data_IF_050136982582
#
_entry.id   IF_050136982582
#
_cell.length_a   1.000
_cell.length_b   1.000
_cell.length_c   1.000
_cell.angle_alpha   90.00
_cell.angle_beta   90.00
_cell.angle_gamma   90.00
#
_symmetry.space_group_name_H-M   'P 1'
#
loop_
_entity.id
_entity.type
_entity.pdbx_description
1 polymer ?
#
# COMPACT_ATOMS: atom_id res chain seq x y z
N UNK A 1 -13.46 17.76 -2.02
CA UNK A 1 -12.44 16.58 -2.59
C UNK A 1 -13.21 15.94 -2.96
N UNK A 2 -14.07 15.55 -3.86
CA UNK A 2 -14.86 14.49 -4.48
C UNK A 2 -14.45 14.17 -5.75
N UNK A 3 -14.96 12.81 -5.89
CA UNK A 3 -14.62 12.61 -7.58
C UNK A 3 -15.62 13.46 -8.50
N UNK A 4 -15.33 13.38 -9.64
CA UNK A 4 -15.88 14.06 -10.96
C UNK A 4 -17.55 14.00 -10.72
N UNK A 5 -17.67 12.27 -10.65
CA UNK A 5 -18.96 11.64 -10.48
C UNK A 5 -19.71 11.56 -9.16
N UNK A 6 -19.15 12.54 -8.40
CA UNK A 6 -19.83 12.22 -7.14
C UNK A 6 -19.42 10.91 -6.17
N UNK A 7 -19.23 10.27 -6.62
CA UNK A 7 -19.17 8.41 -6.38
C UNK A 7 -18.07 8.41 -5.35
N UNK A 8 -17.99 7.55 -4.62
CA UNK A 8 -16.75 6.50 -3.06
C UNK A 8 -16.56 6.12 -4.00
N UNK A 9 -15.01 5.53 -4.04
CA UNK A 9 -14.21 4.66 -4.28
C UNK A 9 -14.33 3.76 -2.99
N UNK A 10 -14.30 2.17 -3.19
CA UNK A 10 -14.32 1.42 -1.70
C UNK A 10 -13.73 0.58 -2.68
N UNK A 11 -12.25 0.22 -1.48
CA UNK A 11 -11.42 -0.92 -1.54
C UNK A 11 -11.58 -1.47 -0.44
N UNK A 12 -11.14 -2.94 -1.23
CA UNK A 12 -10.90 -4.26 -0.29
C UNK A 12 -9.48 -4.28 0.03
N UNK A 13 -9.18 -4.41 0.82
CA UNK A 13 -7.60 -5.35 1.15
C UNK A 13 -7.14 -6.52 0.65
N UNK A 14 -6.96 -6.75 0.24
CA UNK A 14 -5.88 -8.08 -0.66
C UNK A 14 -5.25 -8.30 0.07
N UNK A 15 -4.04 -8.18 0.40
CA UNK A 15 -3.01 -8.64 1.26
C UNK A 15 -2.33 -7.26 1.70
N UNK A 16 -1.59 -7.85 3.00
CA UNK A 16 -0.83 -6.88 3.80
C UNK A 16 0.90 -7.48 3.77
N UNK A 17 1.52 -6.59 3.18
CA UNK A 17 2.75 -7.07 3.22
C UNK A 17 3.99 -6.63 4.11
N UNK A 18 5.21 -6.95 4.50
CA UNK A 18 6.42 -6.33 5.66
C UNK A 18 7.46 -6.49 4.83
N UNK A 19 8.24 -5.54 4.23
CA UNK A 19 9.62 -5.99 3.41
C UNK A 19 10.26 -5.32 4.38
N UNK A 20 11.65 -5.32 4.56
CA UNK A 20 13.08 -4.32 4.74
C UNK A 20 13.33 -3.89 3.76
N UNK A 21 13.29 -2.10 4.54
CA UNK A 21 13.62 -1.25 3.82
C UNK A 21 14.56 -1.42 2.41
N UNK A 22 15.65 -2.02 2.46
CA UNK A 22 16.44 -2.44 1.61
C UNK A 22 16.25 -3.48 0.37
N UNK A 23 15.09 -4.19 0.99
CA UNK A 23 14.47 -5.10 0.03
C UNK A 23 13.11 -5.12 -0.65
N UNK A 24 12.74 -3.34 -0.21
CA UNK A 24 11.71 -3.19 -1.00
C UNK A 24 10.81 -4.03 -2.12
N UNK A 25 9.58 -4.17 -2.65
CA UNK A 25 9.36 -4.79 -3.72
C UNK A 25 9.21 -3.96 -4.64
N UNK A 26 10.10 -3.21 -5.54
CA UNK A 26 9.15 -1.81 -6.17
C UNK A 26 8.35 -2.00 -7.29
N UNK A 27 8.96 -3.54 -7.89
CA UNK A 27 8.09 -4.18 -9.02
C UNK A 27 6.68 -4.34 -8.83
N UNK A 28 6.46 -4.54 -7.99
CA UNK A 28 5.10 -4.83 -6.68
C UNK A 28 3.97 -4.45 -6.72
N UNK A 29 4.67 -3.02 -6.49
CA UNK A 29 4.54 -2.11 -5.59
C UNK A 29 4.23 -0.89 -6.97
N UNK A 30 5.07 -0.29 -7.54
CA UNK A 30 5.28 0.21 -8.95
C UNK A 30 4.67 -0.26 -10.14
N UNK A 31 4.90 -1.20 -10.38
CA UNK A 31 4.50 -2.24 -11.37
C UNK A 31 3.18 -1.58 -12.03
N UNK A 32 2.61 -1.93 -13.07
CA UNK A 32 1.65 -1.68 -13.65
C UNK A 32 0.58 -2.99 -13.78
N UNK A 33 -0.63 -1.90 -13.60
CA UNK A 33 -1.76 -2.90 -12.90
C UNK A 33 -2.99 -2.91 -14.09
N UNK A 34 -3.75 -3.74 -14.58
CA UNK A 34 -4.61 -4.13 -15.57
C UNK A 34 -5.72 -3.37 -14.75
N UNK A 35 -5.67 -2.99 -13.43
CA UNK A 35 -7.27 -2.38 -12.56
C UNK A 35 -7.06 -1.68 -11.74
N UNK A 36 -8.13 -1.09 -11.12
CA UNK A 36 -8.16 -0.22 -10.36
C UNK A 36 -7.31 -0.50 -8.75
N UNK A 37 -6.31 -0.76 -8.60
CA UNK A 37 -5.58 -1.13 -7.55
C UNK A 37 -4.88 -0.02 -6.40
N UNK A 38 -5.16 -0.43 -5.20
CA UNK A 38 -4.22 1.25 -4.04
C UNK A 38 -3.31 0.54 -3.47
N UNK A 39 -2.10 0.93 -3.87
CA UNK A 39 -1.26 0.67 -2.68
C UNK A 39 -0.84 1.31 -1.12
N UNK A 40 -0.97 1.34 -0.19
CA UNK A 40 -0.59 2.51 0.79
C UNK A 40 0.20 1.84 1.41
N UNK A 41 1.81 2.62 1.76
CA UNK A 41 3.12 2.27 2.16
C UNK A 41 3.18 3.05 3.36
N UNK A 42 3.77 2.47 4.36
CA UNK A 42 4.13 2.98 5.52
C UNK A 42 5.41 2.60 6.42
N UNK A 43 6.06 3.14 6.94
CA UNK A 43 6.74 2.59 8.09
C UNK A 43 6.54 1.68 9.25
N UNK A 44 6.81 0.49 8.87
CA UNK A 44 6.65 -0.47 9.87
C UNK A 44 7.54 -1.65 10.65
N UNK A 45 7.90 -2.12 11.38
CA UNK A 45 8.58 -3.20 11.90
C UNK A 45 9.11 -2.72 13.26
N UNK A 46 10.10 -3.51 13.03
CA UNK A 46 11.11 -2.78 14.82
C UNK A 46 11.26 -1.40 14.34
N UNK A 47 11.64 -0.77 15.72
CA UNK A 47 12.20 0.76 15.95
C UNK A 47 13.75 0.83 15.61
N UNK A 48 14.09 0.81 14.82
CA UNK A 48 15.71 1.03 15.31
C UNK A 48 16.02 2.39 15.97
N UNK A 49 16.61 2.39 17.42
CA UNK A 49 16.83 3.51 17.95
C UNK A 49 18.16 3.87 17.88
N UNK A 50 18.74 3.75 17.00
CA UNK A 50 20.21 4.37 16.81
C UNK A 50 20.56 4.94 15.36
N UNK A 51 19.33 4.72 14.55
CA UNK A 51 18.97 5.31 13.52
C UNK A 51 17.49 6.13 13.65
N UNK A 52 17.08 6.16 14.11
CA UNK A 52 15.83 6.37 14.27
C UNK A 52 14.72 6.36 13.73
N UNK A 53 14.63 5.36 13.11
CA UNK A 53 13.51 4.62 11.94
C UNK A 53 12.70 3.58 12.27
N UNK A 54 11.77 3.09 12.04
CA UNK A 54 11.49 1.66 11.70
C UNK A 54 12.13 1.01 10.28
N UNK A 55 12.54 -0.06 10.44
CA UNK A 55 13.17 -1.08 9.52
C UNK A 55 12.86 -1.08 8.87
N UNK A 56 11.32 -1.49 8.64
CA UNK A 56 10.37 -2.20 7.22
C UNK A 56 9.49 -0.94 6.89
N UNK A 57 9.11 -1.40 5.73
CA UNK A 57 8.02 -0.79 5.33
C UNK A 57 6.79 -1.69 5.37
N UNK A 58 5.80 -1.37 5.41
CA UNK A 58 4.34 -1.49 5.57
C UNK A 58 3.55 -1.84 4.40
N UNK A 59 3.34 -2.60 3.36
CA UNK A 59 2.39 -2.34 2.55
C UNK A 59 1.31 -2.85 2.02
N UNK A 60 0.34 -2.14 1.93
CA UNK A 60 -1.37 -2.76 1.97
C UNK A 60 -1.46 -2.75 0.80
N UNK A 61 -1.95 -4.03 -0.49
CA UNK A 61 -2.55 -4.11 -1.80
C UNK A 61 -4.21 -4.15 -1.37
N UNK A 62 -4.90 -3.48 -2.12
CA UNK A 62 -5.83 -3.36 -2.06
C UNK A 62 -7.00 -3.22 -3.30
N UNK A 63 -7.65 -3.45 -3.85
CA UNK A 63 -8.97 -3.61 -5.30
C UNK A 63 -9.77 -2.59 -5.18
N UNK A 64 -10.28 -2.11 -6.14
CA UNK A 64 -11.81 -1.28 -6.29
C UNK A 64 -12.54 -2.65 -5.83
N UNK A 65 -13.05 -2.37 -4.60
CA UNK A 65 -14.21 -2.78 -4.54
C UNK A 65 -15.72 -2.84 -5.69
N UNK A 66 -15.84 -4.26 -5.88
CA UNK A 66 -17.06 -4.04 -6.75
C UNK A 66 -18.37 -3.48 -5.87
N UNK A 67 -19.28 -2.24 -6.57
CA UNK A 67 -20.36 -1.97 -6.00
C UNK A 67 -21.25 -3.06 -5.88
N UNK A 68 -21.90 -2.69 -4.23
CA UNK A 68 -23.12 -4.20 -4.41
C UNK A 68 -24.18 -3.23 -5.48
#
# INVERSE_FOLDING_TARGET
MDREDGSRAVFTVRRVERHPKDAFPTDAVYGPVNHAGLRLITCGGEFDRATGHYRDNVVVFADLSRAA
#
